data_IF_156579714439
#
_entry.id   IF_156579714439
#
_cell.length_a   1.000
_cell.length_b   1.000
_cell.length_c   1.000
_cell.angle_alpha   90.00
_cell.angle_beta   90.00
_cell.angle_gamma   90.00
#
_symmetry.space_group_name_H-M   'P 1'
#
loop_
_entity.id
_entity.type
_entity.pdbx_description
1 polymer ?
#
# COMPACT_ATOMS: atom_id res chain seq x y z
N UNK A 1 1.32 -6.01 -20.24
CA UNK A 1 1.28 -5.37 -18.83
C UNK A 1 2.17 -3.88 -19.45
N UNK A 2 1.67 -3.01 -19.46
CA UNK A 2 2.41 -1.80 -19.48
C UNK A 2 3.06 -0.83 -18.46
N UNK A 3 2.95 -1.52 -17.18
CA UNK A 3 3.43 -0.97 -15.97
C UNK A 3 2.58 -0.25 -15.03
N UNK A 4 2.71 0.49 -13.89
CA UNK A 4 1.60 1.19 -13.49
C UNK A 4 1.69 2.33 -13.62
N UNK A 5 0.62 3.16 -14.00
CA UNK A 5 0.31 4.84 -14.30
C UNK A 5 -1.05 5.15 -13.59
N UNK A 6 -0.91 6.60 -13.50
CA UNK A 6 -2.40 7.37 -12.87
C UNK A 6 -2.90 7.56 -14.44
N UNK A 7 -4.10 7.87 -13.75
CA UNK A 7 -4.94 8.16 -15.25
C UNK A 7 -3.88 8.94 -16.39
N UNK A 8 -3.59 9.65 -15.91
CA UNK A 8 -3.10 11.14 -16.62
C UNK A 8 -1.82 10.39 -16.90
N UNK A 9 -1.12 9.17 -16.65
CA UNK A 9 0.11 8.66 -17.53
C UNK A 9 1.19 8.94 -16.12
N UNK A 10 1.29 9.28 -15.05
CA UNK A 10 2.19 9.48 -14.40
C UNK A 10 2.61 8.18 -13.58
N UNK A 11 3.92 7.81 -13.90
CA UNK A 11 4.70 6.54 -13.00
C UNK A 11 4.73 6.75 -11.92
N UNK A 12 4.61 5.67 -10.61
CA UNK A 12 5.35 5.84 -9.58
C UNK A 12 6.69 6.53 -9.14
N UNK A 13 7.69 6.28 -10.02
CA UNK A 13 8.61 7.46 -9.70
C UNK A 13 8.51 8.70 -10.02
N UNK A 14 8.26 9.64 -11.02
CA UNK A 14 8.04 10.66 -11.27
C UNK A 14 7.14 11.19 -10.29
N UNK A 15 5.95 10.60 -9.73
CA UNK A 15 4.81 11.07 -8.79
C UNK A 15 5.86 11.20 -7.28
N UNK A 16 6.61 10.56 -6.83
CA UNK A 16 7.29 10.42 -5.71
C UNK A 16 8.60 11.84 -5.79
N UNK A 17 8.86 11.73 -7.12
CA UNK A 17 10.34 12.51 -7.02
C UNK A 17 9.34 14.10 -7.19
N UNK A 18 8.70 14.11 -7.87
CA UNK A 18 7.80 15.43 -7.91
C UNK A 18 7.14 16.09 -6.96
N UNK A 19 6.16 15.39 -6.35
CA UNK A 19 5.82 15.57 -5.19
C UNK A 19 7.00 16.22 -3.88
N UNK A 20 7.81 15.33 -4.08
CA UNK A 20 9.47 15.45 -3.15
C UNK A 20 10.00 16.79 -2.76
N UNK A 21 9.89 17.01 -4.10
CA UNK A 21 10.56 18.48 -4.93
C UNK A 21 9.67 19.52 -4.25
N UNK A 22 8.30 19.37 -4.42
CA UNK A 22 7.20 20.69 -3.63
C UNK A 22 7.48 20.40 -2.26
N UNK A 23 8.00 19.78 -1.88
CA UNK A 23 8.02 19.68 -0.35
C UNK A 23 7.73 18.83 0.75
N UNK A 24 6.88 18.25 0.21
CA UNK A 24 6.33 16.87 0.92
C UNK A 24 7.17 16.15 1.81
N UNK A 25 6.52 16.02 3.24
CA UNK A 25 7.73 15.44 4.06
C UNK A 25 6.98 13.62 3.77
N UNK A 26 5.99 13.28 3.89
CA UNK A 26 5.36 11.87 3.50
C UNK A 26 4.96 11.94 2.06
N UNK A 27 5.29 10.67 1.47
CA UNK A 27 4.61 10.85 0.20
C UNK A 27 4.41 9.36 -0.13
N UNK A 28 3.27 8.88 -0.90
CA UNK A 28 2.68 7.83 -0.82
C UNK A 28 1.47 7.59 -2.11
N UNK A 29 1.04 6.14 -1.86
CA UNK A 29 -0.08 5.60 -2.67
C UNK A 29 -1.09 5.28 -2.04
N UNK A 30 -2.98 5.32 -2.28
CA UNK A 30 -3.70 4.36 -1.89
C UNK A 30 -4.39 3.93 -3.28
N UNK A 31 -5.20 3.11 -2.57
CA UNK A 31 -6.33 2.45 -2.85
C UNK A 31 -5.87 1.68 -4.63
N UNK A 32 -5.87 1.85 -5.51
CA UNK A 32 -5.35 0.60 -6.70
C UNK A 32 -6.10 -0.65 -6.48
N UNK A 33 -5.58 -1.66 -6.62
CA UNK A 33 -6.20 -3.13 -7.35
C UNK A 33 -6.57 -3.88 -6.17
N UNK A 34 -5.44 -3.67 -5.07
CA UNK A 34 -5.39 -4.87 -4.05
C UNK A 34 -3.85 -4.56 -3.41
N UNK A 35 -3.40 -5.53 -2.79
CA UNK A 35 -1.86 -5.07 -1.98
C UNK A 35 -0.84 -5.48 -2.72
N UNK A 36 -1.22 -6.63 -3.56
CA UNK A 36 -0.13 -7.20 -4.06
C UNK A 36 0.62 -6.07 -5.27
N UNK A 37 -0.27 -5.57 -6.03
CA UNK A 37 -0.45 -4.32 -6.66
C UNK A 37 0.32 -3.06 -6.47
N UNK A 38 0.20 -2.80 -4.99
CA UNK A 38 0.55 -1.87 -4.21
C UNK A 38 1.85 -2.27 -3.73
N UNK A 39 2.36 -3.24 -3.55
CA UNK A 39 3.88 -3.89 -3.22
C UNK A 39 4.87 -3.43 -3.89
N UNK A 40 4.29 -3.83 -5.54
CA UNK A 40 5.23 -3.40 -6.92
C UNK A 40 5.12 -2.16 -6.68
N UNK A 41 4.09 -1.42 -6.43
CA UNK A 41 4.17 0.16 -6.64
C UNK A 41 5.18 0.57 -5.80
N UNK A 42 5.40 0.38 -4.74
CA UNK A 42 5.49 0.85 -3.29
C UNK A 42 7.30 0.81 -3.28
N UNK A 43 7.75 -0.83 -4.13
CA UNK A 43 8.87 -1.18 -4.62
C UNK A 43 9.56 -0.39 -5.57
N UNK A 44 8.93 -0.03 -6.24
CA UNK A 44 9.57 1.59 -7.49
C UNK A 44 9.62 2.55 -6.78
N UNK A 45 8.54 3.15 -5.89
CA UNK A 45 9.05 4.19 -5.53
C UNK A 45 10.31 4.42 -4.42
N UNK A 46 10.39 3.43 -3.95
CA UNK A 46 11.37 3.08 -2.62
C UNK A 46 12.96 3.03 -3.14
N UNK A 47 12.70 2.57 -4.86
CA UNK A 47 14.25 2.54 -5.60
C UNK A 47 14.58 3.93 -5.71
N UNK A 48 13.86 4.72 -5.88
CA UNK A 48 13.97 6.59 -6.03
C UNK A 48 13.66 7.55 -5.19
N UNK A 49 13.73 6.87 -4.28
CA UNK A 49 13.43 8.30 -2.75
C UNK A 49 13.26 7.08 -1.25
N UNK A 50 14.34 7.48 -0.73
CA UNK A 50 14.61 7.21 0.67
C UNK A 50 13.91 8.02 1.97
N UNK A 51 12.63 8.34 1.58
CA UNK A 51 11.78 9.27 2.67
C UNK A 51 11.13 8.40 3.13
N UNK A 52 10.24 9.33 3.79
CA UNK A 52 9.09 8.51 4.60
C UNK A 52 7.69 8.25 3.56
N UNK A 53 7.81 6.92 3.66
CA UNK A 53 6.45 6.53 2.44
C UNK A 53 5.36 5.95 2.93
N UNK A 54 3.74 6.19 2.29
CA UNK A 54 2.71 5.86 3.06
C UNK A 54 1.77 4.96 2.01
N UNK A 55 1.43 3.78 1.99
CA UNK A 55 0.64 3.21 1.78
C UNK A 55 -0.57 2.63 1.84
N UNK A 56 -1.66 2.82 1.34
CA UNK A 56 -3.33 2.76 1.64
C UNK A 56 -3.36 2.30 1.03
N UNK A 57 -4.10 0.66 0.84
CA UNK A 57 -4.13 -0.25 -0.28
C UNK A 57 -5.69 -0.72 0.34
N UNK A 58 -6.34 -0.60 -1.17
CA UNK A 58 -7.83 -1.35 -0.98
C UNK A 58 -7.48 -3.17 -0.34
N UNK A 59 -8.54 -3.44 -0.10
CA UNK A 59 -9.17 -4.81 0.03
C UNK A 59 -9.03 -5.30 -1.39
N UNK A 60 -8.46 -5.16 -2.24
CA UNK A 60 -8.33 -5.77 -3.34
C UNK A 60 -9.17 -5.35 -4.70
N UNK A 61 -9.25 -5.92 -5.41
CA UNK A 61 -10.57 -5.16 -6.84
C UNK A 61 -11.51 -5.56 -6.49
N UNK A 62 -12.89 -4.22 -6.26
CA UNK A 62 -14.59 -4.79 -5.46
C UNK A 62 -14.81 -5.75 -6.94
N UNK A 63 -15.34 -6.80 -6.27
CA UNK A 63 -16.75 -7.92 -7.28
C UNK A 63 -18.00 -7.54 -6.50
N UNK A 64 -19.03 -7.81 -7.47
CA UNK A 64 -20.23 -8.19 -7.13
C UNK A 64 -20.78 -9.17 -7.49
N UNK A 65 -21.39 -9.71 -6.25
CA UNK A 65 -22.06 -10.90 -5.71
C UNK A 65 -22.96 -10.79 -5.36
N UNK A 66 -24.39 -11.25 -5.80
CA UNK A 66 -25.55 -11.00 -5.53
C UNK A 66 -26.42 -9.86 -5.73
N UNK A 67 -25.83 -9.16 -6.15
CA UNK A 67 -25.87 -7.57 -6.22
C UNK A 67 -25.47 -7.22 -5.11
N UNK A 68 -24.26 -7.26 -4.15
CA UNK A 68 -23.75 -6.63 -3.11
C UNK A 68 -21.99 -6.50 -3.89
N UNK A 69 -21.30 -5.12 -3.34
CA UNK A 69 -19.95 -4.91 -3.91
C UNK A 69 -19.32 -5.89 -2.62
N UNK A 70 -18.35 -6.69 -2.79
CA UNK A 70 -17.22 -7.32 -1.94
C UNK A 70 -15.82 -7.68 -2.56
N UNK A 71 -15.30 -7.13 -1.42
CA UNK A 71 -13.68 -6.72 -1.75
C UNK A 71 -12.95 -8.09 -0.96
N UNK A 72 -12.23 -9.11 -1.80
CA UNK A 72 -11.63 -10.32 -1.45
C UNK A 72 -10.75 -10.31 -1.09
N UNK A 73 -9.96 -9.33 -0.64
CA UNK A 73 -8.62 -9.27 0.13
C UNK A 73 -9.20 -9.32 2.02
N UNK A 74 -9.16 -10.71 2.41
CA UNK A 74 -8.92 -10.83 3.77
C UNK A 74 -8.17 -9.94 4.88
N UNK A 75 -8.35 -9.56 5.94
CA UNK A 75 -7.40 -8.63 6.85
C UNK A 75 -6.17 -10.23 6.85
N UNK A 76 -6.25 -10.88 7.12
CA UNK A 76 -5.02 -12.05 7.45
C UNK A 76 -3.89 -11.58 5.70
N UNK A 77 -4.99 -11.85 4.84
CA UNK A 77 -4.06 -11.66 3.59
C UNK A 77 -3.34 -10.39 3.47
N UNK A 78 -4.43 -9.41 3.68
CA UNK A 78 -3.70 -7.99 3.68
C UNK A 78 -1.97 -8.05 4.75
N UNK A 79 -2.38 -8.16 5.96
CA UNK A 79 -1.44 -8.40 7.05
C UNK A 79 -0.40 -9.30 6.20
N UNK A 80 -0.08 -10.59 5.62
CA UNK A 80 0.76 -11.01 5.01
C UNK A 80 1.30 -10.12 4.47
N UNK A 81 0.81 -9.55 3.15
CA UNK A 81 1.49 -8.75 2.02
C UNK A 81 2.25 -7.80 2.95
N UNK A 82 1.93 -7.20 3.90
CA UNK A 82 2.17 -6.13 4.77
C UNK A 82 3.93 -6.05 5.25
N UNK A 83 4.28 -7.63 5.83
CA UNK A 83 5.32 -7.85 5.90
C UNK A 83 6.00 -7.60 4.66
N UNK A 84 6.29 -7.27 3.30
CA UNK A 84 6.54 -7.64 2.16
C UNK A 84 7.11 -5.65 1.93
N UNK A 85 6.19 -5.14 2.80
CA UNK A 85 6.23 -3.37 2.57
C UNK A 85 6.98 -2.68 4.06
N UNK A 86 7.01 -4.06 5.00
CA UNK A 86 8.08 -3.89 5.96
C UNK A 86 9.40 -3.83 5.85
N UNK A 87 9.61 -5.30 4.84
CA UNK A 87 11.24 -5.38 3.98
C UNK A 87 11.64 -4.46 3.41
N UNK A 88 11.16 -3.79 2.90
CA UNK A 88 11.37 -2.67 1.77
C UNK A 88 11.21 -1.22 2.08
N UNK A 89 11.07 -0.83 3.76
CA UNK A 89 11.59 -0.59 4.69
C UNK A 89 10.04 1.11 4.21
N UNK A 90 8.78 0.43 4.70
CA UNK A 90 7.89 1.34 4.19
C UNK A 90 7.40 1.77 5.54
N UNK A 91 7.36 3.19 5.70
CA UNK A 91 6.82 3.65 7.35
C UNK A 91 5.81 3.95 7.50
N UNK A 92 4.54 3.64 6.64
CA UNK A 92 2.98 4.14 7.40
C UNK A 92 2.46 2.90 6.18
N UNK A 93 1.53 2.44 7.11
CA UNK A 93 0.61 1.32 6.68
C UNK A 93 -0.95 1.87 7.06
N UNK A 94 -1.81 1.86 5.97
CA UNK A 94 -3.02 1.63 6.56
C UNK A 94 -4.00 0.95 5.38
N UNK A 95 -5.64 1.21 5.03
CA UNK A 95 -6.08 0.60 4.09
C UNK A 95 -7.17 1.94 3.57
N UNK A 96 -7.66 1.29 2.40
CA UNK A 96 -8.39 2.13 1.34
C UNK A 96 -9.89 1.71 1.05
N UNK A 97 -10.14 1.75 0.20
CA UNK A 97 -11.39 1.26 -0.39
C UNK A 97 -11.55 -0.46 0.17
N UNK A 98 -12.85 -0.92 0.81
CA UNK A 98 -13.18 -2.07 1.41
C UNK A 98 -12.39 -2.74 2.83
N UNK A 99 -11.71 -1.85 3.39
CA UNK A 99 -10.54 -2.33 4.30
C UNK A 99 -12.03 -1.72 5.58
N UNK A 100 -11.85 -2.62 6.82
CA UNK A 100 -12.80 -2.78 7.66
C UNK A 100 -11.59 -2.29 8.70
N UNK A 101 -12.05 -2.14 10.17
CA UNK A 101 -11.13 -2.34 11.28
C UNK A 101 -10.49 -3.24 11.83
N UNK A 102 -10.74 -4.46 11.28
CA UNK A 102 -10.31 -6.01 11.39
C UNK A 102 -9.05 -6.17 10.64
N UNK A 103 -9.10 -5.07 8.87
CA UNK A 103 -7.88 -5.27 8.95
C UNK A 103 -6.57 -4.50 9.65
N UNK A 104 -6.73 -3.13 9.40
CA UNK A 104 -6.25 -2.39 10.40
C UNK A 104 -5.78 -3.10 11.59
N UNK A 105 -6.77 -3.58 12.39
CA UNK A 105 -6.15 -4.51 13.59
C UNK A 105 -4.85 -5.70 13.34
N UNK A 106 -5.00 -6.58 12.25
CA UNK A 106 -4.62 -7.69 11.33
C UNK A 106 -3.03 -6.96 11.09
N UNK A 107 -3.06 -5.88 10.37
CA UNK A 107 -1.79 -5.71 9.79
C UNK A 107 -0.90 -4.95 11.35
N UNK A 108 -2.05 -3.85 12.08
CA UNK A 108 -1.18 -3.38 13.12
C UNK A 108 -0.22 -4.78 14.45
N UNK A 109 -0.87 -5.79 14.20
CA UNK A 109 -0.48 -6.94 14.67
C UNK A 109 1.40 -7.31 14.17
N UNK A 110 0.93 -7.42 13.17
CA UNK A 110 2.49 -7.22 12.09
C UNK A 110 3.31 -6.54 12.23
N UNK A 111 2.94 -4.98 12.18
CA UNK A 111 4.03 -4.01 12.57
C UNK A 111 4.63 -4.21 13.85
N UNK A 112 3.91 -4.36 15.00
CA UNK A 112 4.06 -4.46 16.55
C UNK A 112 5.12 -5.44 16.63
N UNK A 113 4.79 -6.60 16.08
CA UNK A 113 5.24 -7.90 16.34
C UNK A 113 7.03 -8.05 15.26
N UNK A 114 6.55 -7.10 14.42
CA UNK A 114 7.73 -7.01 13.40
C UNK A 114 8.68 -5.95 14.04
N UNK A 115 8.38 -5.05 14.60
CA UNK A 115 9.23 -3.96 15.50
C UNK A 115 10.13 -4.69 17.24
N UNK A 116 8.42 -5.38 17.57
CA UNK A 116 9.48 -6.34 19.16
C UNK A 116 10.99 -7.20 18.28
N UNK A 117 10.97 -7.44 17.32
CA UNK A 117 12.01 -8.56 17.00
C UNK A 117 13.23 -8.12 16.05
N UNK A 118 12.90 -7.28 16.43
CA UNK A 118 14.16 -6.00 15.51
C UNK A 118 15.19 -5.54 16.65
N UNK A 119 14.28 -5.40 18.26
CA UNK A 119 15.16 -4.80 19.28
C UNK A 119 15.27 -6.25 19.99
#
# INVERSE_FOLDING_TARGET
>A
PRGFFTMMGVTPEVAVKEIRKKGADVVGTNCGNGIENMVKIANIMRVVDDGPLVIHSNAGFPKIVNGRIIYPETPEFMADKVKELIDIKINIFGGCCGTTPNHISAIKSVVSNYSNNKL
#
